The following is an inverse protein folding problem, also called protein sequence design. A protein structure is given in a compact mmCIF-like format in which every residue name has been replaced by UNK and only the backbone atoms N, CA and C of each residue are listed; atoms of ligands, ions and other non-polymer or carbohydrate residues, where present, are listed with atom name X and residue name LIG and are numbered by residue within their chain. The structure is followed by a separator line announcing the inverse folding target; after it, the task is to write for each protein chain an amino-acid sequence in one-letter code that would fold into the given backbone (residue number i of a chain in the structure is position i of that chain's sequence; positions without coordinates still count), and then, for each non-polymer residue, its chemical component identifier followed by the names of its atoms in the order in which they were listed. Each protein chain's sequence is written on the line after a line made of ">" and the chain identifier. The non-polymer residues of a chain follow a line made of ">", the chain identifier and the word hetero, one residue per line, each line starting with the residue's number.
data_IF_666444990792
#
_entry.id   IF_666444990792
#
_cell.length_a   1.000
_cell.length_b   1.000
_cell.length_c   1.000
_cell.angle_alpha   90.00
_cell.angle_beta   90.00
_cell.angle_gamma   90.00
#
_symmetry.space_group_name_H-M   'P 1'
#
loop_
_entity.id
_entity.type
_entity.pdbx_description
1 polymer ?
#
# COMPACT_ATOMS: atom_id res chain seq x y z
N UNK A 1 2.26 -6.89 26.00
CA UNK A 1 2.79 -5.44 25.23
C UNK A 1 3.56 -5.40 23.71
N UNK A 2 2.88 -4.64 23.34
CA UNK A 2 2.89 -4.83 21.62
C UNK A 2 3.82 -3.66 20.83
N UNK A 3 4.50 -4.00 20.26
CA UNK A 3 5.18 -2.88 19.25
C UNK A 3 4.50 -2.18 17.89
N UNK A 4 4.44 -0.81 18.43
CA UNK A 4 4.45 -0.32 16.96
C UNK A 4 5.16 0.47 16.47
N UNK A 5 5.34 0.34 14.87
CA UNK A 5 6.03 0.87 13.79
C UNK A 5 5.18 1.82 12.88
N UNK A 6 6.09 3.13 12.82
CA UNK A 6 5.64 3.76 12.32
C UNK A 6 6.33 4.07 10.81
N UNK A 7 6.00 4.20 9.68
CA UNK A 7 6.58 4.02 8.34
C UNK A 7 6.06 5.38 7.52
N UNK A 8 7.09 6.05 7.11
CA UNK A 8 6.46 6.78 5.73
C UNK A 8 7.87 6.91 4.96
N UNK A 9 6.80 7.16 3.60
CA UNK A 9 7.50 6.73 2.12
C UNK A 9 7.11 7.53 1.10
N UNK A 10 7.74 7.66 0.51
CA UNK A 10 7.11 8.01 -1.06
C UNK A 10 7.87 7.78 -2.02
N UNK A 11 7.33 7.54 -3.62
CA UNK A 11 8.13 6.94 -4.65
C UNK A 11 7.57 7.65 -5.63
N UNK A 12 8.23 8.23 -7.14
CA UNK A 12 7.69 8.55 -8.29
C UNK A 12 8.23 7.83 -9.26
N UNK A 13 7.27 7.23 -9.74
CA UNK A 13 7.73 6.56 -11.49
C UNK A 13 6.60 7.01 -12.29
N UNK A 14 7.42 6.65 -13.33
CA UNK A 14 6.46 7.11 -14.61
C UNK A 14 5.72 5.53 -15.08
N UNK A 15 4.28 5.59 -15.92
CA UNK A 15 4.09 4.52 -16.44
C UNK A 15 3.65 4.99 -17.56
N UNK A 16 4.05 3.73 -18.68
CA UNK A 16 3.39 3.78 -19.82
C UNK A 16 2.03 3.98 -20.21
N UNK A 17 1.43 4.74 -20.89
CA UNK A 17 0.15 4.74 -20.96
C UNK A 17 -0.66 5.98 -20.47
N UNK A 18 -1.97 6.56 -21.45
CA UNK A 18 -2.01 7.40 -21.31
C UNK A 18 -2.47 8.24 -19.79
N UNK A 19 -2.83 9.20 -19.39
CA UNK A 19 -3.34 9.81 -17.88
C UNK A 19 -5.05 8.83 -17.65
N UNK A 20 -5.68 9.13 -18.66
CA UNK A 20 -7.07 7.87 -18.28
C UNK A 20 -6.54 6.12 -18.20
N UNK A 21 -5.93 5.49 -18.59
CA UNK A 21 -5.89 4.12 -18.88
C UNK A 21 -4.62 4.26 -17.08
N UNK A 22 -4.29 4.87 -16.91
CA UNK A 22 -3.16 4.81 -15.61
C UNK A 22 -4.01 5.07 -14.45
N UNK A 23 -4.99 6.18 -14.61
CA UNK A 23 -6.35 6.41 -13.32
C UNK A 23 -6.79 5.34 -13.42
N UNK A 24 -7.61 4.66 -14.25
CA UNK A 24 -8.46 3.67 -14.58
C UNK A 24 -7.93 2.56 -13.42
N UNK A 25 -6.47 1.94 -13.80
CA UNK A 25 -5.50 1.10 -13.47
C UNK A 25 -5.72 1.09 -11.96
N UNK A 26 -5.31 2.14 -11.56
CA UNK A 26 -4.98 2.83 -10.03
C UNK A 26 -6.28 2.56 -9.00
N UNK A 27 -6.91 3.21 -9.66
CA UNK A 27 -8.68 3.26 -8.79
C UNK A 27 -9.42 2.74 -8.92
N UNK A 28 -9.11 1.37 -10.43
CA UNK A 28 -9.95 -0.35 -9.73
C UNK A 28 -8.51 -0.88 -8.52
N UNK A 29 -9.12 -0.88 -7.34
CA UNK A 29 -8.12 -1.41 -6.05
C UNK A 29 -7.83 -3.10 -6.63
N UNK A 30 -9.58 -3.69 -7.07
CA UNK A 30 -8.87 -5.24 -7.24
C UNK A 30 -7.75 -5.46 -8.49
N UNK A 31 -7.67 -4.27 -9.21
CA UNK A 31 -7.06 -4.38 -10.44
C UNK A 31 -5.46 -4.25 -9.75
N UNK A 32 -5.42 -3.02 -9.14
CA UNK A 32 -4.37 -2.45 -8.93
C UNK A 32 -3.48 -3.00 -8.00
N UNK A 33 -4.43 -3.83 -7.23
CA UNK A 33 -3.85 -5.05 -6.32
C UNK A 33 -2.80 -6.39 -6.45
N UNK A 34 -3.05 -6.79 -7.64
CA UNK A 34 -2.36 -7.67 -8.44
C UNK A 34 -0.73 -7.52 -8.57
N UNK A 35 -0.49 -6.77 -8.51
CA UNK A 35 0.65 -6.00 -9.01
C UNK A 35 1.19 -5.46 -7.44
N UNK A 36 0.81 -6.09 -6.13
CA UNK A 36 1.27 -5.97 -5.41
C UNK A 36 1.62 -7.36 -4.76
N UNK A 37 2.91 -7.09 -3.89
CA UNK A 37 3.61 -8.73 -3.48
C UNK A 37 3.15 -8.77 -2.49
N UNK A 38 3.04 -10.31 -2.35
CA UNK A 38 2.62 -11.17 -0.83
C UNK A 38 1.09 -10.46 -0.40
N UNK A 39 0.73 -10.24 -1.27
CA UNK A 39 -0.76 -10.28 -1.09
C UNK A 39 -1.64 -11.31 -0.86
N UNK A 40 -1.84 -12.02 0.27
CA UNK A 40 -2.55 -13.06 0.66
C UNK A 40 -4.06 -13.47 0.24
N UNK A 41 -4.88 -11.93 0.80
CA UNK A 41 -5.90 -11.76 0.26
C UNK A 41 -6.59 -10.38 -0.28
N UNK A 42 -7.52 -9.85 -0.56
CA UNK A 42 -8.41 -8.71 -0.93
C UNK A 42 -9.18 -8.66 -0.56
N UNK A 43 -10.05 -8.71 0.26
CA UNK A 43 -11.55 -8.69 1.02
C UNK A 43 -12.05 -7.33 -0.01
N UNK A 44 -13.33 -7.36 -0.42
CA UNK A 44 -14.30 -5.95 -0.97
C UNK A 44 -15.37 -6.24 0.69
N UNK A 45 -15.51 -5.00 1.28
CA UNK A 45 -16.21 -4.86 2.32
C UNK A 45 -17.34 -3.81 1.69
N UNK A 46 -17.16 -3.29 0.41
CA UNK A 46 -18.27 -2.31 -0.10
C UNK A 46 -17.81 -0.97 0.13
N UNK A 47 -18.56 0.13 -0.55
CA UNK A 47 -18.22 1.28 -0.37
C UNK A 47 -16.74 2.00 -0.56
N UNK A 48 -16.26 0.92 -1.90
CA UNK A 48 -14.69 1.17 -2.24
C UNK A 48 -13.68 1.07 -0.26
N UNK A 49 -14.35 0.26 0.41
CA UNK A 49 -13.29 -0.42 1.55
C UNK A 49 -13.10 -1.65 0.74
N UNK A 50 -12.01 -1.70 1.14
CA UNK A 50 -11.13 -3.22 1.29
C UNK A 50 -10.18 -3.55 1.95
N UNK A 51 -10.03 -4.63 2.96
CA UNK A 51 -8.95 -5.24 3.61
C UNK A 51 -8.19 -6.09 2.99
N UNK A 52 -7.08 -5.39 3.90
CA UNK A 52 -5.67 -6.18 3.34
C UNK A 52 -5.42 -7.00 4.07
N UNK A 53 -5.17 -8.21 3.55
CA UNK A 53 -4.52 -9.15 4.54
C UNK A 53 -3.04 -9.41 3.77
N UNK A 54 -1.54 -9.18 4.33
CA UNK A 54 -0.34 -9.88 3.54
C UNK A 54 -0.27 -10.76 4.07
N UNK A 55 1.00 -11.84 3.29
CA UNK A 55 1.20 -12.93 3.30
C UNK A 55 2.25 -12.92 4.78
N UNK A 56 2.01 -14.04 5.70
CA UNK A 56 3.13 -14.43 6.79
C UNK A 56 4.40 -14.28 6.87
N UNK A 57 5.01 -13.21 7.77
CA UNK A 57 6.07 -12.89 7.78
C UNK A 57 6.95 -13.92 8.98
N UNK A 58 8.14 -14.79 8.97
CA UNK A 58 8.23 -15.30 9.92
C UNK A 58 8.01 -17.04 10.09
N UNK A 59 8.68 -17.46 11.29
CA UNK A 59 8.55 -19.00 11.40
C UNK A 59 7.67 -19.46 12.45
N UNK A 60 6.51 -20.43 11.34
CA UNK A 60 5.26 -21.34 12.71
C UNK A 60 4.60 -20.23 13.78
N UNK A 61 5.21 -19.98 14.89
CA UNK A 61 4.07 -19.14 16.04
C UNK A 61 4.62 -18.13 16.13
N UNK A 62 5.56 -17.53 15.63
CA UNK A 62 6.41 -16.44 15.63
C UNK A 62 6.31 -15.71 13.83
N UNK A 63 4.98 -16.14 13.53
CA UNK A 63 4.78 -15.40 12.30
C UNK A 63 3.77 -13.72 12.30
N UNK A 64 4.46 -13.29 11.65
CA UNK A 64 3.21 -11.97 11.93
C UNK A 64 2.69 -11.58 10.75
N UNK A 65 1.44 -11.18 10.55
CA UNK A 65 0.48 -11.32 9.96
C UNK A 65 0.37 -9.83 9.61
N UNK A 66 0.39 -8.85 9.03
CA UNK A 66 -0.50 -7.59 8.46
C UNK A 66 -1.50 -7.51 7.88
N UNK A 67 -2.43 -7.03 8.49
CA UNK A 67 -4.31 -6.75 8.26
C UNK A 67 -4.08 -5.26 8.53
N UNK A 68 -5.18 -4.66 7.39
CA UNK A 68 -5.44 -3.34 7.76
C UNK A 68 -7.06 -3.18 6.65
N UNK A 69 -7.50 -2.46 6.85
CA UNK A 69 -8.22 -1.67 6.04
C UNK A 69 -8.38 -0.28 5.78
N UNK A 70 -8.85 0.45 3.99
CA UNK A 70 -8.86 1.09 3.70
C UNK A 70 -9.94 1.48 3.34
N UNK A 71 -10.42 2.64 3.13
CA UNK A 71 -11.47 3.31 2.44
C UNK A 71 -10.99 4.14 1.40
N UNK A 72 -11.00 4.42 -0.27
CA UNK A 72 -10.88 4.69 -1.05
C UNK A 72 -11.09 5.83 -2.06
N UNK A 73 -10.70 6.96 -2.41
CA UNK A 73 -11.57 8.16 -2.71
C UNK A 73 -10.40 8.61 -3.91
N UNK A 74 -11.30 8.18 -5.31
CA UNK A 74 -10.70 8.30 -6.89
C UNK A 74 -11.35 9.61 -7.03
N UNK A 75 -10.30 10.65 -7.39
CA UNK A 75 -10.72 11.97 -7.75
C UNK A 75 -10.05 11.89 -8.78
N UNK A 76 -10.87 12.19 -10.43
CA UNK A 76 -10.19 12.07 -11.74
C UNK A 76 -9.51 13.19 -12.09
N UNK A 77 -10.67 14.77 -11.79
CA UNK A 77 -10.32 15.85 -12.41
C UNK A 77 -9.15 16.64 -11.57
N UNK A 78 -9.13 15.92 -10.53
CA UNK A 78 -7.71 16.79 -9.36
C UNK A 78 -6.39 15.50 -9.71
N UNK A 79 -6.26 14.48 -9.94
CA UNK A 79 -5.74 13.39 -10.44
C UNK A 79 -5.35 12.74 -9.26
N UNK A 80 -5.92 12.38 -8.36
CA UNK A 80 -5.40 12.20 -6.78
C UNK A 80 -6.33 10.89 -6.48
N UNK A 81 -6.18 10.12 -6.09
CA UNK A 81 -6.33 8.86 -5.02
C UNK A 81 -6.28 8.32 -4.52
N UNK A 82 -6.61 8.98 -2.95
CA UNK A 82 -6.60 9.10 -1.65
C UNK A 82 -7.24 7.53 -1.08
N UNK A 83 -6.23 7.15 0.37
CA UNK A 83 -7.33 5.81 0.83
C UNK A 83 -7.12 6.43 2.21
N UNK A 84 -7.30 6.65 3.65
CA UNK A 84 -7.99 6.57 4.45
C UNK A 84 -8.34 5.26 5.43
N UNK A 85 -7.82 4.91 6.53
CA UNK A 85 -7.69 4.02 7.61
C UNK A 85 -9.31 3.81 7.76
N UNK A 86 -9.68 2.40 7.94
CA UNK A 86 -11.02 2.25 8.40
C UNK A 86 -10.53 1.46 10.67
N UNK A 87 -11.09 2.23 10.88
CA UNK A 87 -10.78 2.28 12.52
C UNK A 87 -11.20 0.92 12.83
N UNK A 88 -10.49 -0.37 13.78
CA UNK A 88 -10.82 -1.45 14.21
C UNK A 88 -10.02 -2.50 13.60
N UNK A 89 -9.57 -2.18 12.22
CA UNK A 89 -9.16 -3.36 10.92
C UNK A 89 -8.01 -3.57 11.40
N UNK A 90 -7.96 -4.80 11.55
CA UNK A 90 -6.45 -5.73 11.91
C UNK A 90 -5.68 -5.00 12.59
N UNK A 91 -4.24 -4.70 12.48
CA UNK A 91 -3.49 -4.27 12.97
C UNK A 91 -2.30 -3.02 12.39
N UNK A 92 -2.66 -2.87 11.38
CA UNK A 92 -2.33 -1.55 10.86
C UNK A 92 -3.19 -0.45 10.11
N UNK A 93 -3.03 0.73 10.28
CA UNK A 93 -3.18 1.55 10.24
C UNK A 93 -2.43 2.71 9.23
N UNK A 94 -3.52 2.75 7.86
CA UNK A 94 -3.12 2.76 6.81
C UNK A 94 -3.56 4.09 6.20
N UNK A 95 -2.81 5.04 5.76
CA UNK A 95 -3.20 6.12 4.74
C UNK A 95 -1.86 6.45 3.94
N UNK A 96 -2.73 7.32 2.64
CA UNK A 96 -1.98 7.51 1.81
C UNK A 96 -2.50 8.54 0.23
N UNK A 97 -1.80 8.23 -0.55
CA UNK A 97 -2.12 8.78 -1.69
C UNK A 97 -1.40 8.39 -3.02
N UNK A 98 -2.10 8.45 -4.43
CA UNK A 98 -1.43 8.37 -5.97
C UNK A 98 -2.09 9.82 -5.77
N UNK A 99 -0.94 10.41 -6.91
CA UNK A 99 -0.80 12.26 -7.37
C UNK A 99 -0.54 11.53 -8.83
N UNK A 100 -1.74 12.20 -10.19
CA UNK A 100 -1.13 11.38 -11.32
C UNK A 100 -1.03 12.76 -12.13
N UNK A 101 -0.48 12.56 -13.00
CA UNK A 101 0.29 14.17 -14.11
C UNK A 101 0.41 13.33 -15.24
N UNK A 102 -0.71 13.90 -16.27
CA UNK A 102 0.28 13.50 -18.01
C UNK A 102 1.26 13.72 -18.10
N UNK A 103 2.52 13.33 -18.88
CA UNK A 103 3.46 13.71 -19.26
C UNK A 103 3.35 13.89 -20.68
N UNK A 104 2.94 12.58 -21.50
CA UNK A 104 2.39 13.12 -22.65
C UNK A 104 1.08 11.80 -23.11
N UNK A 105 0.69 12.14 -24.56
CA UNK A 105 -0.31 11.19 -24.69
C UNK A 105 -0.47 9.66 -24.66
N UNK A 106 0.44 9.22 -24.05
CA UNK A 106 1.14 7.87 -23.71
C UNK A 106 2.47 7.90 -22.52
N UNK A 107 2.32 8.74 -21.90
CA UNK A 107 2.90 8.21 -20.49
C UNK A 107 2.54 9.33 -19.11
N UNK A 108 2.25 8.98 -18.23
CA UNK A 108 2.11 9.21 -16.74
C UNK A 108 2.89 9.32 -15.76
N UNK A 109 3.33 10.09 -15.43
CA UNK A 109 3.88 10.72 -13.84
C UNK A 109 3.48 10.28 -12.87
N UNK A 110 3.58 9.36 -11.80
CA UNK A 110 2.42 9.27 -10.81
C UNK A 110 3.61 9.17 -9.48
N UNK A 111 2.91 9.45 -8.64
CA UNK A 111 3.54 10.14 -7.28
C UNK A 111 2.49 8.87 -5.98
N UNK A 112 3.64 8.28 -5.41
CA UNK A 112 3.19 7.21 -4.76
C UNK A 112 3.43 7.99 -3.31
N UNK A 113 2.56 8.28 -2.04
CA UNK A 113 2.62 8.32 -0.46
C UNK A 113 2.04 7.52 0.17
N UNK A 114 2.38 7.00 1.33
CA UNK A 114 2.04 6.65 2.20
C UNK A 114 2.74 6.14 3.61
N UNK A 115 1.49 6.24 4.75
CA UNK A 115 1.81 6.72 5.83
C UNK A 115 1.29 4.96 6.83
N UNK A 116 2.38 4.47 6.97
CA UNK A 116 1.72 3.19 7.78
C UNK A 116 2.29 3.00 9.50
N UNK A 117 1.52 2.47 10.68
CA UNK A 117 1.15 2.45 11.91
C UNK A 117 1.27 0.77 12.05
N UNK A 118 2.27 -0.08 12.12
CA UNK A 118 1.92 -1.35 12.27
C UNK A 118 1.71 -2.07 14.02
N UNK A 119 1.34 -2.67 14.21
CA UNK A 119 1.38 -2.85 15.73
C UNK A 119 1.15 -4.60 15.64
N UNK A 120 2.51 -4.47 16.47
CA UNK A 120 2.77 -6.23 16.36
C UNK A 120 3.58 -7.01 18.03
N UNK A 121 2.74 -7.90 17.82
CA UNK A 121 2.46 -9.02 18.56
C UNK A 121 4.09 -9.26 19.48
N UNK A 122 4.60 -8.54 19.43
CA UNK A 122 6.40 -8.69 20.03
C UNK A 122 6.24 -7.66 21.49
N UNK A 123 7.34 -8.74 22.44
CA UNK A 123 7.61 -7.57 23.21
C UNK A 123 7.93 -6.32 22.79
N UNK A 124 8.05 -5.47 23.96
CA UNK A 124 8.34 -3.92 23.19
C UNK A 124 9.88 -3.57 23.61
N UNK A 125 10.95 -4.63 24.27
CA UNK A 125 12.08 -4.35 24.37
C UNK A 125 12.71 -4.50 22.65
N UNK A 126 11.87 -5.57 22.12
CA UNK A 126 12.92 -6.03 20.79
C UNK A 126 12.31 -4.93 19.79
N UNK A 127 11.68 -3.65 19.98
CA UNK A 127 11.30 -2.46 19.06
C UNK A 127 12.28 -1.89 18.64
N UNK A 128 13.49 -1.43 18.75
CA UNK A 128 14.56 -0.52 18.46
C UNK A 128 15.55 -1.77 17.52
N UNK A 129 15.70 -3.14 17.76
CA UNK A 129 16.11 -4.03 16.77
C UNK A 129 15.54 -4.47 15.62
N UNK A 130 13.97 -4.45 15.64
CA UNK A 130 12.84 -4.95 15.04
C UNK A 130 12.40 -4.28 13.65
N UNK A 131 12.18 -2.83 14.84
CA UNK A 131 11.40 -1.82 13.69
C UNK A 131 12.51 -1.42 12.37
N UNK A 132 13.87 -1.44 11.78
CA UNK A 132 14.18 -1.32 10.90
C UNK A 132 14.17 -2.34 9.81
N UNK A 133 14.14 -3.81 10.24
CA UNK A 133 14.12 -4.40 9.56
C UNK A 133 12.24 -4.26 8.94
N UNK A 134 11.76 -4.08 10.00
CA UNK A 134 9.63 -4.01 9.26
C UNK A 134 10.00 -3.07 8.24
N UNK A 135 10.99 -1.57 8.47
CA UNK A 135 11.17 -0.94 7.49
C UNK A 135 11.58 -1.17 6.22
N UNK A 136 12.35 -1.79 6.38
CA UNK A 136 12.92 -2.65 5.49
C UNK A 136 12.25 -3.09 3.90
N UNK A 137 11.67 -4.23 5.03
CA UNK A 137 10.64 -4.81 4.25
C UNK A 137 9.51 -4.01 3.51
N UNK A 138 8.50 -3.04 4.23
CA UNK A 138 7.63 -2.54 3.60
C UNK A 138 8.28 -1.46 2.65
N UNK A 139 9.19 -1.23 2.64
CA UNK A 139 10.01 -0.31 1.55
C UNK A 139 10.34 -0.94 0.12
N UNK A 140 10.86 -2.46 0.67
CA UNK A 140 11.14 -3.59 -0.85
C UNK A 140 9.47 -3.87 -1.19
N UNK A 141 8.67 -4.08 -0.55
CA UNK A 141 7.14 -4.49 -0.70
C UNK A 141 6.66 -3.39 -1.84
N UNK A 142 7.25 -1.98 -1.46
CA UNK A 142 6.74 -0.90 -1.93
C UNK A 142 7.43 -0.53 -3.37
N UNK A 143 8.59 -1.01 -3.61
CA UNK A 143 10.03 -0.66 -4.54
C UNK A 143 9.43 -1.49 -5.78
N UNK A 144 8.94 -3.10 -5.31
CA UNK A 144 8.83 -3.95 -6.08
C UNK A 144 7.30 -3.90 -6.87
N UNK A 145 6.35 -3.25 -5.97
CA UNK A 145 5.28 -2.64 -6.73
C UNK A 145 4.99 -2.04 -7.56
N UNK A 146 5.94 -0.79 -7.36
CA UNK A 146 6.67 0.30 -8.52
C UNK A 146 6.66 -0.40 -9.75
N UNK A 147 7.90 -0.83 -9.63
CA UNK A 147 8.18 -1.30 -11.05
C UNK A 147 7.14 -2.88 -11.65
N UNK A 148 6.28 -3.62 -10.74
CA UNK A 148 5.55 -4.22 -11.75
C UNK A 148 4.00 -3.33 -12.38
N UNK A 149 4.32 -1.83 -11.33
CA UNK A 149 3.27 -0.78 -11.80
C UNK A 149 3.38 -0.40 -13.30
N UNK A 150 4.41 -0.11 -13.27
CA UNK A 150 5.54 0.49 -14.46
C UNK A 150 5.54 -0.42 -15.75
N UNK A 151 5.54 -1.82 -15.36
CA UNK A 151 5.49 -2.47 -16.44
C UNK A 151 4.03 -3.30 -16.67
N UNK A 152 2.83 -2.39 -16.16
CA UNK A 152 1.48 -3.00 -16.41
C UNK A 152 0.62 -2.47 -17.65
N UNK A 153 1.23 -1.49 -18.30
CA UNK A 153 0.38 -1.30 -19.41
C UNK A 153 0.92 -1.47 -20.88
#
# INVERSE_FOLDING_TARGET
>A
MTVTVAIELNRDIEIAGSYDEVFDLLADIPRSVRYFPKVEKLEDLGDNVYRWEMGKVGVDKHSIKTVYACKYFPDRESGKITWEPVEGEGNGVVKGSWTLTAKSDKCTAVKFQTSAELTIPLPGFLKLAISPVIKHEFNGLVDRYMDNLSKAL
#
